data_IF_328865683143
#
_entry.id   IF_328865683143
#
_cell.length_a   1.000
_cell.length_b   1.000
_cell.length_c   1.000
_cell.angle_alpha   90.00
_cell.angle_beta   90.00
_cell.angle_gamma   90.00
#
_symmetry.space_group_name_H-M   'P 1'
#
loop_
_entity.id
_entity.type
_entity.pdbx_description
1 polymer ?
#
# COMPACT_ATOMS: atom_id res chain seq x y z
N UNK A 1 17.52 5.53 -7.72
CA UNK A 1 16.53 4.41 -7.36
C UNK A 1 15.10 5.03 -8.03
N UNK A 2 14.49 4.09 -8.40
CA UNK A 2 12.91 4.60 -8.90
C UNK A 2 11.98 4.84 -8.10
N UNK A 3 11.36 5.58 -8.28
CA UNK A 3 9.85 5.73 -7.10
C UNK A 3 8.62 5.48 -7.81
N UNK A 4 7.46 4.43 -7.26
CA UNK A 4 6.78 3.92 -8.08
C UNK A 4 5.82 4.42 -7.22
N UNK A 5 4.35 4.99 -7.59
CA UNK A 5 3.03 5.40 -6.78
C UNK A 5 2.02 4.00 -7.54
N UNK A 6 1.47 3.31 -6.59
CA UNK A 6 0.40 2.57 -6.93
C UNK A 6 -1.29 2.95 -6.21
N UNK A 7 -2.34 3.07 -6.60
CA UNK A 7 -3.60 3.55 -6.57
C UNK A 7 -4.25 2.29 -6.23
N UNK A 8 -4.65 1.50 -5.42
CA UNK A 8 -5.45 0.10 -5.07
C UNK A 8 -6.85 0.71 -4.98
N UNK A 9 -7.59 0.71 -5.71
CA UNK A 9 -8.89 1.14 -5.60
C UNK A 9 -10.24 -0.37 -5.08
N UNK A 10 -11.67 0.21 -4.65
CA UNK A 10 -12.07 -0.86 -4.31
C UNK A 10 -12.30 -1.44 -2.74
N UNK A 11 -13.15 -2.07 -2.50
CA UNK A 11 -12.85 -3.13 -1.02
C UNK A 11 -11.48 -2.99 -0.30
N UNK A 12 -10.59 -2.06 -0.65
CA UNK A 12 -9.48 -2.25 0.36
C UNK A 12 -9.27 -1.58 1.40
N UNK A 13 -10.08 -0.64 1.70
CA UNK A 13 -10.22 -0.22 3.18
C UNK A 13 -10.74 -0.90 4.27
N UNK A 14 -10.45 -1.50 5.48
CA UNK A 14 -10.98 -1.35 6.63
C UNK A 14 -10.68 -3.32 6.42
N UNK A 15 -10.43 -4.02 5.55
CA UNK A 15 -9.87 -5.52 5.53
C UNK A 15 -8.92 -6.06 5.64
N UNK A 16 -7.59 -5.02 6.26
CA UNK A 16 -6.28 -5.81 6.47
C UNK A 16 -5.28 -5.01 5.46
N UNK A 17 -6.13 -4.71 4.15
CA UNK A 17 -5.10 -4.83 2.96
C UNK A 17 -3.69 -4.08 3.38
N UNK A 18 -3.70 -3.22 4.08
CA UNK A 18 -1.97 -2.01 4.85
C UNK A 18 -1.73 -3.08 5.01
N UNK A 19 -1.83 -4.16 6.07
CA UNK A 19 -0.86 -4.91 7.07
C UNK A 19 -0.37 -6.34 6.27
N UNK A 20 -1.13 -6.69 4.68
CA UNK A 20 -1.17 -7.06 4.04
C UNK A 20 -0.38 -6.77 3.36
N UNK A 21 0.02 -5.53 2.77
CA UNK A 21 1.17 -4.65 1.81
C UNK A 21 2.31 -4.69 2.64
N UNK A 22 2.11 -4.14 3.44
CA UNK A 22 3.50 -3.98 4.83
C UNK A 22 4.12 -5.10 4.97
N UNK A 23 3.78 -6.87 5.55
CA UNK A 23 4.24 -7.82 5.23
C UNK A 23 4.90 -8.33 3.78
N UNK A 24 4.51 -8.18 2.63
CA UNK A 24 5.02 -8.68 1.37
C UNK A 24 5.97 -7.09 1.00
N UNK A 25 6.00 -6.30 1.28
CA UNK A 25 7.10 -5.38 1.15
C UNK A 25 8.03 -5.73 2.31
N UNK A 26 7.73 -6.35 3.40
CA UNK A 26 8.91 -6.27 4.54
C UNK A 26 10.21 -7.91 3.62
N UNK A 27 8.85 -8.70 3.17
CA UNK A 27 9.56 -10.23 2.73
C UNK A 27 10.36 -9.90 1.27
N UNK A 28 9.85 -8.92 0.99
CA UNK A 28 11.06 -8.22 -0.44
C UNK A 28 11.97 -7.28 -0.71
N UNK A 29 11.89 -7.16 1.09
CA UNK A 29 12.94 -6.00 1.22
C UNK A 29 12.76 -4.84 0.70
N UNK A 30 11.40 -4.35 0.82
CA UNK A 30 11.14 -3.27 0.07
C UNK A 30 10.92 -1.98 0.93
N UNK A 31 11.53 -0.83 1.00
CA UNK A 31 11.56 0.55 1.42
C UNK A 31 10.20 1.28 0.90
N UNK A 32 9.63 1.80 1.67
CA UNK A 32 8.31 2.25 0.87
C UNK A 32 7.00 3.03 2.14
N UNK A 33 5.98 3.46 2.11
CA UNK A 33 4.56 3.82 2.70
C UNK A 33 3.16 3.44 2.15
N UNK A 34 2.38 3.07 3.35
CA UNK A 34 1.29 2.67 2.33
C UNK A 34 0.03 4.12 3.48
N UNK A 35 -0.58 4.63 2.99
CA UNK A 35 -1.70 5.38 3.10
C UNK A 35 -3.11 5.15 2.54
N UNK A 36 -4.04 5.29 3.50
CA UNK A 36 -5.68 5.22 3.22
C UNK A 36 -5.87 6.83 2.57
N UNK A 37 -6.49 6.70 1.38
CA UNK A 37 -6.83 7.78 0.75
C UNK A 37 -8.43 8.09 0.99
N UNK A 38 -8.45 8.95 1.39
CA UNK A 38 -10.21 9.33 1.31
C UNK A 38 -10.99 9.44 0.15
N UNK A 39 -12.12 8.75 -0.42
CA UNK A 39 -12.70 7.79 0.69
C UNK A 39 -12.75 6.69 0.77
N UNK A 40 -12.27 5.78 -0.11
CA UNK A 40 -11.83 4.33 -0.05
C UNK A 40 -10.51 3.44 -0.41
N UNK A 41 -9.96 4.69 -1.16
CA UNK A 41 -8.46 4.10 -1.62
C UNK A 41 -7.48 3.70 -0.88
N UNK A 42 -6.09 3.05 -1.62
CA UNK A 42 -5.18 3.31 -0.70
C UNK A 42 -4.22 3.45 -2.25
N UNK A 43 -2.99 4.07 -1.23
CA UNK A 43 -2.22 4.55 -2.19
C UNK A 43 -0.39 3.86 -0.97
N UNK A 44 0.56 3.19 -2.42
CA UNK A 44 1.43 2.53 -1.78
C UNK A 44 2.75 3.57 -2.82
N UNK A 45 3.54 4.16 -1.83
CA UNK A 45 4.80 4.50 -2.26
C UNK A 45 6.00 3.88 -2.28
N UNK A 46 6.68 3.96 -2.77
CA UNK A 46 8.50 2.83 -2.95
C UNK A 46 9.73 3.85 -3.68
#
# INVERSE_FOLDING_TARGET
MKRIEIIAKGYVQRVGYRDMVERIARKLKLAGFVENLKPYDVLVKR
#
